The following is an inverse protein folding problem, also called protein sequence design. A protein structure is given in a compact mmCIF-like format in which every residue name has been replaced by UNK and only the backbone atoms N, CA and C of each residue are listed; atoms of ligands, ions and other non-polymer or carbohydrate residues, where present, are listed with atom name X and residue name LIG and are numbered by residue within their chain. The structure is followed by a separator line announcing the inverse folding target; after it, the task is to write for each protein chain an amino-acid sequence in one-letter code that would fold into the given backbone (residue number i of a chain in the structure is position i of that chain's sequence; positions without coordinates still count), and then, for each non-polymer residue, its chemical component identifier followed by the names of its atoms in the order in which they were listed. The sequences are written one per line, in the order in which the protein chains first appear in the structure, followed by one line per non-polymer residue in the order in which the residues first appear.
data_IF_700759697460
#
_entry.id   IF_700759697460
#
_cell.length_a   1.000
_cell.length_b   1.000
_cell.length_c   1.000
_cell.angle_alpha   90.00
_cell.angle_beta   90.00
_cell.angle_gamma   90.00
#
_symmetry.space_group_name_H-M   'P 1'
#
loop_
_entity.id
_entity.type
_entity.pdbx_description
1 polymer ?
#
# COMPACT_ATOMS: atom_id res chain seq x y z
N UNK A 1 19.00 34.96 -12.03
CA UNK A 1 18.12 33.32 -12.03
C UNK A 1 17.61 33.02 -10.89
N UNK A 2 16.65 33.28 -9.74
CA UNK A 2 16.62 33.29 -8.90
C UNK A 2 14.92 31.62 -9.21
N UNK A 3 15.73 30.44 -8.66
CA UNK A 3 14.85 29.25 -9.06
C UNK A 3 13.42 29.53 -8.26
N UNK A 4 12.53 29.41 -8.73
CA UNK A 4 11.07 29.25 -7.77
C UNK A 4 10.77 28.89 -6.51
N UNK A 5 10.14 28.46 -5.63
CA UNK A 5 9.69 27.83 -4.49
C UNK A 5 8.78 26.81 -5.44
N UNK A 6 9.36 25.30 -4.79
CA UNK A 6 8.72 24.09 -5.12
C UNK A 6 7.08 24.19 -4.30
N UNK A 7 5.89 24.06 -5.27
CA UNK A 7 4.35 24.42 -5.24
C UNK A 7 4.03 22.91 -4.33
N UNK A 8 4.12 22.60 -3.00
CA UNK A 8 2.78 22.32 -2.31
C UNK A 8 3.04 22.40 -0.98
N UNK A 9 2.52 23.67 -0.69
CA UNK A 9 2.30 24.21 0.72
C UNK A 9 0.91 24.15 1.06
N UNK A 10 0.51 23.15 1.85
CA UNK A 10 -0.71 23.09 2.42
C UNK A 10 -1.24 23.57 3.60
N UNK A 11 -1.54 24.88 4.00
CA UNK A 11 -1.24 25.45 5.08
C UNK A 11 -3.00 25.57 5.55
N UNK A 12 -3.10 25.40 6.67
CA UNK A 12 -4.64 25.19 7.48
C UNK A 12 -4.11 25.65 8.66
N UNK A 13 -4.84 27.23 8.92
CA UNK A 13 -4.93 27.54 10.37
C UNK A 13 -5.37 27.04 11.41
N UNK A 14 -4.77 27.19 12.18
CA UNK A 14 -5.50 26.61 13.52
C UNK A 14 -5.61 27.69 14.79
N UNK A 15 -6.62 28.14 15.32
CA UNK A 15 -6.69 29.44 15.88
C UNK A 15 -5.74 28.51 17.12
N UNK A 16 -5.69 29.37 18.29
CA UNK A 16 -4.45 29.35 19.92
C UNK A 16 -4.96 28.25 20.24
N UNK A 17 -3.80 27.82 21.00
CA UNK A 17 -3.77 26.96 22.40
C UNK A 17 -3.27 25.55 21.88
N UNK A 18 -2.80 25.15 20.91
CA UNK A 18 -1.69 23.56 20.96
C UNK A 18 -0.87 23.96 20.43
N UNK A 19 0.46 23.33 21.23
CA UNK A 19 1.77 23.15 20.33
C UNK A 19 1.76 22.00 19.89
N UNK A 20 2.28 22.52 18.02
CA UNK A 20 1.89 21.41 17.20
C UNK A 20 3.68 21.33 17.05
N UNK A 21 4.48 20.10 17.35
CA UNK A 21 5.73 19.83 16.73
C UNK A 21 5.49 18.91 15.30
N UNK A 22 6.41 19.70 14.61
CA UNK A 22 6.54 18.96 13.22
C UNK A 22 8.24 19.02 13.06
N UNK A 23 8.35 17.19 13.02
CA UNK A 23 9.28 16.83 12.71
C UNK A 23 9.44 17.09 11.28
N UNK A 24 10.41 17.36 10.32
CA UNK A 24 10.53 17.28 9.24
C UNK A 24 11.69 15.56 9.17
N UNK A 25 11.05 14.64 9.02
CA UNK A 25 12.00 13.69 8.79
C UNK A 25 12.39 13.43 7.47
N UNK A 26 13.59 14.42 6.82
CA UNK A 26 14.30 14.35 5.95
C UNK A 26 14.93 12.78 4.94
N UNK A 27 13.59 12.61 4.26
CA UNK A 27 13.71 11.12 3.79
C UNK A 27 15.68 11.36 3.09
N UNK A 28 16.63 11.21 3.67
CA UNK A 28 17.77 10.76 3.37
C UNK A 28 18.24 9.98 1.89
N UNK A 29 18.89 9.38 1.09
CA UNK A 29 18.80 8.38 0.07
C UNK A 29 18.97 6.92 1.33
N UNK A 30 20.07 7.36 2.13
CA UNK A 30 20.65 6.58 3.62
C UNK A 30 19.48 6.03 4.36
N UNK A 31 18.86 6.86 4.56
CA UNK A 31 17.65 6.33 5.77
C UNK A 31 16.27 5.66 4.72
N UNK A 32 16.22 5.67 3.45
CA UNK A 32 15.07 5.14 2.55
C UNK A 32 16.05 4.11 2.39
N UNK A 33 17.24 3.49 1.54
CA UNK A 33 17.77 2.04 1.79
C UNK A 33 17.80 1.35 3.10
N UNK A 34 18.26 2.26 4.22
CA UNK A 34 18.03 1.28 5.94
C UNK A 34 16.54 0.61 5.85
N UNK A 35 15.89 1.24 5.70
CA UNK A 35 14.39 1.00 5.71
C UNK A 35 13.67 0.27 4.34
N UNK A 36 14.17 0.22 3.12
CA UNK A 36 14.29 -0.65 2.46
C UNK A 36 14.36 -1.97 2.14
N UNK A 37 15.80 -1.77 2.93
CA UNK A 37 16.90 -3.59 3.01
C UNK A 37 16.31 -4.17 4.13
N UNK A 38 15.93 -3.79 5.30
CA UNK A 38 14.56 -4.28 6.30
C UNK A 38 13.24 -5.00 5.97
N UNK A 39 12.82 -3.97 4.97
CA UNK A 39 11.40 -4.25 4.93
C UNK A 39 11.64 -5.16 3.42
N UNK A 40 12.61 -5.07 2.66
CA UNK A 40 12.96 -6.33 1.24
C UNK A 40 13.15 -8.30 1.93
N UNK A 41 14.16 -8.00 2.69
CA UNK A 41 13.43 -9.57 3.53
C UNK A 41 12.30 -9.98 3.85
N UNK A 42 11.55 -9.45 4.49
CA UNK A 42 10.05 -9.67 5.12
C UNK A 42 9.22 -9.67 4.37
N UNK A 43 9.22 -8.85 2.99
CA UNK A 43 8.33 -8.69 1.69
C UNK A 43 8.82 -10.17 1.12
N UNK A 44 9.77 -10.76 0.76
CA UNK A 44 10.43 -11.88 0.05
C UNK A 44 9.71 -13.13 1.02
N UNK A 45 9.88 -13.12 2.28
CA UNK A 45 9.60 -14.01 3.10
C UNK A 45 8.46 -14.25 3.42
N UNK A 46 7.32 -13.47 3.06
CA UNK A 46 5.75 -13.12 2.96
C UNK A 46 4.94 -13.47 2.01
N UNK A 47 6.24 -13.57 0.22
CA UNK A 47 5.81 -13.46 -1.14
C UNK A 47 5.73 -15.13 -0.88
N UNK A 48 7.24 -15.79 -0.36
CA UNK A 48 7.32 -17.11 -0.76
C UNK A 48 6.42 -18.25 0.33
N UNK A 49 6.32 -17.79 1.64
CA UNK A 49 5.25 -18.35 2.46
C UNK A 49 3.91 -18.75 1.52
N UNK A 50 3.80 -17.60 0.80
CA UNK A 50 1.97 -17.32 0.27
C UNK A 50 2.28 -17.74 -0.84
N UNK A 51 3.38 -18.09 -1.96
CA UNK A 51 3.83 -19.20 -3.19
C UNK A 51 3.56 -20.25 -2.79
N UNK A 52 4.25 -21.41 -1.40
CA UNK A 52 4.01 -22.23 -0.57
C UNK A 52 2.78 -22.79 -0.74
N UNK A 53 1.83 -21.51 0.17
CA UNK A 53 0.47 -22.48 0.06
C UNK A 53 -0.16 -22.12 -0.92
N UNK A 54 0.08 -21.58 -2.13
CA UNK A 54 -0.45 -21.69 -3.11
C UNK A 54 -0.25 -22.66 -3.77
N UNK A 55 1.26 -23.19 -3.70
CA UNK A 55 1.99 -24.91 -4.66
C UNK A 55 0.94 -26.25 -3.59
N UNK A 56 1.19 -25.86 -2.19
CA UNK A 56 0.81 -27.08 -1.31
C UNK A 56 -1.13 -27.21 -1.87
N UNK A 57 -1.86 -25.97 -2.66
CA UNK A 57 -3.42 -26.39 -3.48
C UNK A 57 -3.28 -26.84 -4.71
N UNK A 58 -2.20 -27.01 -5.81
CA UNK A 58 -2.15 -27.31 -6.54
C UNK A 58 -2.04 -25.91 -7.54
N UNK A 59 -1.87 -24.91 -7.08
CA UNK A 59 -2.00 -23.34 -7.78
C UNK A 59 -1.07 -23.00 -8.36
N UNK A 60 -0.60 -22.43 -9.18
CA UNK A 60 0.31 -22.04 -10.00
C UNK A 60 0.39 -20.58 -9.51
N UNK A 61 1.44 -19.97 -8.80
CA UNK A 61 1.43 -18.89 -8.41
C UNK A 61 2.80 -18.17 -8.85
N UNK A 62 3.02 -16.87 -9.41
CA UNK A 62 4.17 -15.82 -9.43
C UNK A 62 4.04 -14.56 -8.20
N UNK A 63 4.81 -14.24 -7.88
CA UNK A 63 5.30 -13.34 -7.03
C UNK A 63 5.59 -11.97 -7.67
N UNK A 64 5.66 -10.76 -6.94
CA UNK A 64 5.76 -9.45 -7.61
C UNK A 64 5.42 -8.42 -6.48
N UNK A 65 6.85 -7.72 -6.50
CA UNK A 65 6.60 -7.14 -5.15
C UNK A 65 6.99 -5.44 -6.02
N UNK A 66 6.61 -4.94 -5.94
CA UNK A 66 5.94 -2.89 -6.56
C UNK A 66 6.53 -2.03 -5.43
N UNK A 67 7.56 -1.23 -6.00
CA UNK A 67 7.61 -0.23 -4.91
C UNK A 67 6.61 0.80 -5.56
N UNK A 68 5.83 1.68 -3.98
CA UNK A 68 5.00 3.09 -4.65
C UNK A 68 3.88 3.21 -3.70
N UNK A 69 3.10 3.88 -4.08
CA UNK A 69 1.56 4.12 -2.86
C UNK A 69 0.72 2.56 -3.80
N UNK A 70 0.26 1.75 -2.45
CA UNK A 70 -0.58 0.51 -2.57
C UNK A 70 -1.38 0.38 -3.57
N UNK A 71 -2.50 1.85 -3.95
CA UNK A 71 -3.44 2.10 -4.02
C UNK A 71 -3.28 2.26 -5.84
N UNK A 72 -2.47 2.71 -5.89
CA UNK A 72 -2.18 3.34 -7.86
C UNK A 72 -1.45 2.15 -7.90
N UNK A 73 -0.53 1.73 -7.36
CA UNK A 73 0.13 0.37 -7.83
C UNK A 73 -0.43 -0.82 -8.12
N UNK A 74 -1.20 -1.35 -6.97
CA UNK A 74 -1.95 -2.48 -7.67
C UNK A 74 -2.98 -2.00 -9.10
N UNK A 75 -3.55 -1.04 -8.88
CA UNK A 75 -4.10 -0.71 -9.98
C UNK A 75 -3.20 -0.52 -11.69
N UNK A 76 -2.27 -0.48 -11.09
CA UNK A 76 -1.25 -0.48 -12.32
C UNK A 76 -0.68 -1.81 -13.31
N UNK A 77 -1.01 -2.52 -11.66
CA UNK A 77 0.11 -4.44 -12.01
C UNK A 77 -1.42 -4.70 -13.20
N UNK A 78 -2.63 -4.51 -11.99
CA UNK A 78 -4.20 -5.25 -13.25
C UNK A 78 -3.56 -4.64 -14.18
N UNK A 79 -3.74 -3.47 -14.79
CA UNK A 79 -3.30 -3.23 -16.23
C UNK A 79 -2.31 -3.76 -16.99
N UNK A 80 -0.84 -3.77 -16.38
CA UNK A 80 0.55 -3.95 -16.59
C UNK A 80 0.08 -5.99 -16.90
N UNK A 81 -0.11 -6.77 -15.97
CA UNK A 81 -0.16 -8.21 -16.43
C UNK A 81 -1.26 -8.69 -16.62
N UNK A 82 -2.34 -7.53 -17.01
CA UNK A 82 -3.88 -8.34 -17.63
C UNK A 82 -4.44 -9.27 -16.57
N UNK A 83 -4.71 -8.84 -15.27
CA UNK A 83 -5.20 -9.12 -14.68
C UNK A 83 -7.00 -9.40 -14.90
N UNK A 84 -7.84 -10.92 -15.14
CA UNK A 84 -8.74 -10.67 -14.85
C UNK A 84 -9.62 -10.59 -13.55
N UNK A 85 -9.12 -11.00 -12.57
CA UNK A 85 -10.22 -10.92 -10.93
C UNK A 85 -9.17 -10.21 -10.14
N UNK A 86 -9.30 -9.48 -9.35
CA UNK A 86 -8.17 -8.75 -8.31
C UNK A 86 -9.20 -9.45 -6.73
N UNK A 87 -8.50 -10.17 -6.29
CA UNK A 87 -8.73 -10.69 -5.12
C UNK A 87 -7.99 -9.77 -4.16
N UNK A 88 -8.83 -9.44 -2.86
CA UNK A 88 -8.01 -8.57 -1.66
C UNK A 88 -8.85 -8.58 -0.41
N UNK A 89 -8.03 -8.98 0.90
CA UNK A 89 -8.84 -9.09 1.68
C UNK A 89 -9.20 -7.50 2.61
N UNK A 90 -10.02 -7.49 3.64
CA UNK A 90 -11.17 -6.62 3.65
C UNK A 90 -10.63 -5.42 4.42
N UNK A 91 -9.41 -5.87 5.43
CA UNK A 91 -8.49 -5.15 6.38
C UNK A 91 -6.70 -5.81 6.61
N UNK A 92 -6.25 -4.62 7.04
CA UNK A 92 -5.08 -4.86 7.29
C UNK A 92 -4.61 -4.82 8.69
N UNK A 93 -3.38 -5.03 9.01
CA UNK A 93 -2.46 -5.71 10.12
C UNK A 93 -3.24 -5.04 11.59
N UNK A 94 -4.29 -3.78 11.60
CA UNK A 94 -4.63 -2.59 12.54
C UNK A 94 -5.72 -2.82 13.36
N UNK A 95 -5.66 -2.28 14.60
CA UNK A 95 -6.99 -2.04 15.10
C UNK A 95 -7.85 -1.31 15.43
N UNK A 96 -8.55 -1.37 14.21
CA UNK A 96 -9.65 -0.45 13.53
C UNK A 96 -11.22 -1.13 13.86
N UNK A 97 -12.36 -0.71 14.70
CA UNK A 97 -13.45 -1.34 15.02
C UNK A 97 -14.22 -1.59 14.01
N UNK A 98 -14.83 -2.66 13.45
CA UNK A 98 -16.15 -3.08 12.91
C UNK A 98 -16.21 -1.81 11.50
N UNK A 99 -16.84 -2.77 10.73
CA UNK A 99 -18.01 -2.27 9.57
C UNK A 99 -16.93 -1.24 8.52
N UNK A 100 -16.14 -0.74 8.51
CA UNK A 100 -15.26 -0.04 7.11
C UNK A 100 -14.36 -0.79 6.42
N UNK A 101 -14.90 -1.11 4.75
CA UNK A 101 -13.83 -1.41 3.53
C UNK A 101 -12.67 -0.40 4.20
N UNK A 102 -11.20 -1.34 4.08
CA UNK A 102 -9.82 -0.50 3.64
C UNK A 102 -10.13 0.64 3.12
N UNK A 103 -8.39 1.07 3.28
CA UNK A 103 -8.58 2.24 2.47
C UNK A 103 -8.50 1.73 0.88
N UNK A 104 -7.40 0.61 0.92
CA UNK A 104 -7.15 0.24 -0.51
C UNK A 104 -7.94 -0.47 -0.95
N UNK A 105 -8.54 -1.24 -0.62
CA UNK A 105 -9.21 -1.91 -0.66
C UNK A 105 -10.62 -1.06 -1.49
N UNK A 106 -11.34 -0.26 -0.84
CA UNK A 106 -11.96 0.82 -1.65
C UNK A 106 -11.60 1.56 -2.72
N UNK A 107 -10.69 1.77 -2.79
CA UNK A 107 -9.83 2.47 -3.83
C UNK A 107 -9.85 1.72 -5.11
N UNK A 108 -9.45 0.06 -4.68
CA UNK A 108 -9.31 -0.31 -6.06
C UNK A 108 -10.82 -1.37 -6.30
N UNK A 109 -11.79 -1.25 -5.48
CA UNK A 109 -13.07 -1.54 -6.17
C UNK A 109 -13.64 -0.24 -6.80
N UNK A 110 -13.12 0.99 -6.28
CA UNK A 110 -13.49 1.99 -7.46
C UNK A 110 -12.88 2.19 -8.90
N UNK A 111 -11.66 2.19 -9.06
CA UNK A 111 -10.83 2.19 -9.95
C UNK A 111 -9.78 1.32 -10.38
N UNK A 112 -9.54 0.08 -9.58
CA UNK A 112 -9.84 -1.22 -11.13
C UNK A 112 -10.48 -1.27 -12.12
N UNK A 113 -9.58 -1.77 -12.95
CA UNK A 113 -10.00 -2.24 -14.52
C UNK A 113 -10.19 -3.91 -14.46
N UNK A 114 -10.47 -4.48 -13.59
CA UNK A 114 -11.45 -5.62 -13.62
C UNK A 114 -11.88 -5.75 -12.40
N UNK A 115 -12.90 -6.99 -12.32
CA UNK A 115 -13.76 -7.51 -11.38
C UNK A 115 -12.86 -7.56 -10.15
N UNK A 116 -13.35 -6.76 -8.71
CA UNK A 116 -12.90 -7.12 -7.31
C UNK A 116 -13.59 -7.57 -6.59
N UNK A 117 -12.73 -8.61 -5.54
CA UNK A 117 -13.32 -9.57 -5.15
C UNK A 117 -12.83 -8.81 -3.29
N UNK A 118 -13.41 -8.95 -2.47
CA UNK A 118 -13.33 -8.62 -1.39
C UNK A 118 -14.14 -9.68 0.13
N UNK A 119 -12.49 -10.21 0.14
CA UNK A 119 -12.98 -11.26 1.40
C UNK A 119 -12.69 -10.96 2.46
N UNK A 120 -13.86 -11.19 3.47
CA UNK A 120 -14.15 -10.89 4.71
C UNK A 120 -13.66 -12.13 5.63
N UNK A 121 -13.33 -11.60 6.87
CA UNK A 121 -13.00 -12.37 7.71
C UNK A 121 -14.33 -13.45 8.28
N UNK A 122 -14.16 -14.82 8.61
CA UNK A 122 -15.17 -15.47 9.41
C UNK A 122 -15.70 -14.53 10.69
N UNK A 123 -16.87 -15.09 10.87
CA UNK A 123 -17.47 -14.39 12.20
C UNK A 123 -16.75 -15.29 13.11
#
# INVERSE_FOLDING_TARGET
MAQPPPQHVVTFAASLGSARLYCPVSVTPEFANSVQENHKKLTVALLDRAKEICTERGVKAETIAEVGDPKTAICNAIQKYNVDLLVMGERGLGRIKRAFLGSVSNYCIQNAKCPVLVVKKPP
#
